data_IF_675738301731
#
_entry.id   IF_675738301731
#
_cell.length_a   1.000
_cell.length_b   1.000
_cell.length_c   1.000
_cell.angle_alpha   90.00
_cell.angle_beta   90.00
_cell.angle_gamma   90.00
#
_symmetry.space_group_name_H-M   'P 1'
#
loop_
_entity.id
_entity.type
_entity.pdbx_description
1 polymer ?
#
# COMPACT_ATOMS: atom_id res chain seq x y z
N UNK A 1 9.62 -18.51 -6.50
CA UNK A 1 8.30 -19.01 -5.90
C UNK A 1 7.14 -18.01 -6.78
N UNK A 2 6.40 -18.59 -7.03
CA UNK A 2 5.29 -18.06 -7.84
C UNK A 2 4.39 -17.64 -7.40
N UNK A 3 4.11 -17.82 -5.95
CA UNK A 3 3.63 -16.64 -5.17
C UNK A 3 3.84 -14.93 -4.76
N UNK A 4 4.98 -14.86 -5.13
CA UNK A 4 5.70 -13.41 -5.23
C UNK A 4 5.37 -12.93 -6.07
N UNK A 5 5.04 -13.59 -7.31
CA UNK A 5 4.52 -12.55 -8.71
C UNK A 5 3.23 -11.99 -8.54
N UNK A 6 2.39 -13.10 -8.04
CA UNK A 6 0.90 -13.04 -7.69
C UNK A 6 0.85 -11.93 -6.66
N UNK A 7 1.40 -11.62 -5.35
CA UNK A 7 1.14 -10.97 -4.54
C UNK A 7 1.50 -9.45 -5.65
N UNK A 8 2.72 -9.03 -6.56
CA UNK A 8 2.98 -7.90 -7.12
C UNK A 8 1.87 -7.76 -8.08
N UNK A 9 0.94 -8.05 -8.57
CA UNK A 9 -0.24 -8.38 -9.28
C UNK A 9 -1.41 -7.04 -8.69
N UNK A 10 -0.96 -7.50 -7.50
CA UNK A 10 -1.70 -6.49 -6.57
C UNK A 10 -1.36 -5.30 -5.97
N UNK A 11 -0.38 -4.69 -6.11
CA UNK A 11 0.61 -3.45 -5.65
C UNK A 11 0.32 -2.66 -6.86
N UNK A 12 -0.23 -1.46 -6.46
CA UNK A 12 -0.34 -0.15 -7.61
C UNK A 12 0.57 0.88 -6.86
N UNK A 13 1.25 1.40 -7.40
CA UNK A 13 2.18 2.70 -7.29
C UNK A 13 1.87 3.67 -8.51
N UNK A 14 1.37 5.21 -7.57
CA UNK A 14 1.07 6.56 -8.33
C UNK A 14 1.88 7.26 -8.23
N UNK A 15 2.63 8.15 -8.35
CA UNK A 15 3.89 9.04 -8.56
C UNK A 15 2.83 10.09 -7.87
N UNK A 16 1.46 10.58 -8.03
CA UNK A 16 0.57 11.51 -7.20
C UNK A 16 -0.12 11.40 -6.45
N UNK A 17 -0.56 11.99 -5.60
CA UNK A 17 -1.76 12.43 -4.47
C UNK A 17 -2.81 11.37 -4.51
N UNK A 18 -3.28 11.26 -6.07
CA UNK A 18 -4.39 11.13 -6.46
C UNK A 18 -4.37 9.27 -7.25
N UNK A 19 -5.27 8.45 -7.47
CA UNK A 19 -5.70 7.41 -7.98
C UNK A 19 -7.17 6.77 -8.04
N UNK A 20 -6.87 6.05 -9.71
CA UNK A 20 -8.44 5.99 -10.35
C UNK A 20 -9.04 5.14 -9.09
N UNK A 21 -9.36 4.35 -7.77
CA UNK A 21 -9.52 3.42 -7.22
C UNK A 21 -10.89 4.27 -6.63
N UNK A 22 -11.15 5.54 -6.67
CA UNK A 22 -11.96 5.91 -5.69
C UNK A 22 -13.80 5.27 -5.75
N UNK A 23 -13.70 4.32 -6.83
CA UNK A 23 -14.95 3.58 -6.50
C UNK A 23 -14.41 2.25 -6.00
N UNK A 24 -13.55 1.64 -5.20
CA UNK A 24 -13.31 0.86 -4.55
C UNK A 24 -13.34 1.08 -2.96
N UNK A 25 -13.72 2.46 -2.75
CA UNK A 25 -13.57 3.12 -1.12
C UNK A 25 -12.51 2.86 -0.31
N UNK A 26 -11.43 2.65 -0.43
CA UNK A 26 -10.13 2.32 -0.13
C UNK A 26 -9.97 2.89 1.25
N UNK A 27 -9.15 2.10 2.07
CA UNK A 27 -9.50 2.54 3.66
C UNK A 27 -7.95 3.37 3.92
N UNK A 28 -7.47 3.87 4.48
CA UNK A 28 -6.63 4.50 4.85
C UNK A 28 -6.10 4.12 5.98
N UNK A 29 -4.85 3.77 5.64
CA UNK A 29 -3.51 2.44 6.33
C UNK A 29 -2.78 3.07 7.20
N UNK A 30 -2.61 3.43 8.22
CA UNK A 30 -2.00 4.06 9.23
C UNK A 30 -0.59 2.78 9.15
N UNK A 31 -0.07 2.67 8.72
CA UNK A 31 1.36 1.21 8.85
C UNK A 31 2.31 1.60 9.43
N UNK A 32 2.40 3.58 9.89
CA UNK A 32 3.54 4.30 11.23
C UNK A 32 3.72 3.01 12.67
N UNK A 33 2.18 3.66 12.90
CA UNK A 33 1.84 2.80 14.10
C UNK A 33 1.90 1.97 14.68
N UNK A 34 1.51 0.80 13.33
CA UNK A 34 1.54 -0.87 13.45
C UNK A 34 2.97 -1.54 13.93
N UNK A 35 4.08 -0.46 14.00
CA UNK A 35 5.41 -1.31 14.49
C UNK A 35 6.30 0.07 15.12
N UNK A 36 6.95 -0.13 15.90
CA UNK A 36 7.61 0.69 16.31
C UNK A 36 8.90 1.08 15.72
N UNK A 37 9.38 0.12 14.99
CA UNK A 37 10.38 0.51 13.95
C UNK A 37 10.38 1.06 12.66
N UNK A 38 9.07 1.31 12.62
CA UNK A 38 8.56 2.25 11.22
C UNK A 38 8.84 3.83 11.60
N UNK A 39 9.00 3.94 12.77
CA UNK A 39 9.26 5.53 13.68
C UNK A 39 10.70 5.53 13.82
N UNK A 40 11.69 5.66 12.54
CA UNK A 40 13.10 5.95 12.47
C UNK A 40 13.09 7.87 12.84
N UNK A 41 13.13 8.31 14.29
CA UNK A 41 13.78 9.49 14.19
C UNK A 41 14.93 9.61 14.06
#
# INVERSE_FOLDING_TARGET
>A
NRLARQQMTNLRIYAGAEHPHEAQAPEVLDVKSMNKKNTRS
#
